data_IF_968976266014
#
_entry.id   IF_968976266014
#
_cell.length_a   1.000
_cell.length_b   1.000
_cell.length_c   1.000
_cell.angle_alpha   90.00
_cell.angle_beta   90.00
_cell.angle_gamma   90.00
#
_symmetry.space_group_name_H-M   'P 1'
#
loop_
_entity.id
_entity.type
_entity.pdbx_description
1 polymer ?
#
# COMPACT_ATOMS: atom_id res chain seq x y z
N UNK A 1 -1.12 -24.02 -33.27
CA UNK A 1 -0.99 -24.75 -31.81
C UNK A 1 -0.23 -24.22 -31.22
N UNK A 2 1.21 -24.47 -32.01
CA UNK A 2 2.21 -23.64 -32.08
C UNK A 2 2.38 -21.94 -31.14
N UNK A 3 1.52 -21.55 -32.19
CA UNK A 3 1.57 -19.95 -32.10
C UNK A 3 1.07 -19.32 -30.66
N UNK A 4 -0.12 -19.87 -30.24
CA UNK A 4 -0.64 -19.92 -28.64
C UNK A 4 0.35 -20.47 -27.84
N UNK A 5 1.14 -21.56 -27.96
CA UNK A 5 1.81 -21.66 -26.96
C UNK A 5 2.62 -20.70 -26.44
N UNK A 6 3.38 -19.91 -27.95
CA UNK A 6 4.64 -19.20 -27.40
C UNK A 6 3.52 -17.70 -27.33
N UNK A 7 2.75 -17.10 -27.50
CA UNK A 7 1.77 -16.09 -26.22
C UNK A 7 1.79 -16.64 -25.44
N UNK A 8 1.39 -17.65 -24.96
CA UNK A 8 0.96 -17.60 -23.38
C UNK A 8 2.04 -17.80 -22.78
N UNK A 9 3.80 -18.26 -23.50
CA UNK A 9 5.01 -18.01 -23.02
C UNK A 9 5.32 -16.75 -22.58
N UNK A 10 5.19 -15.61 -23.40
CA UNK A 10 5.42 -13.97 -23.25
C UNK A 10 4.77 -13.87 -22.58
N UNK A 11 3.58 -13.53 -22.23
CA UNK A 11 2.74 -13.49 -21.26
C UNK A 11 2.67 -13.56 -20.06
N UNK A 12 3.08 -15.06 -19.38
CA UNK A 12 3.86 -15.38 -18.32
C UNK A 12 5.44 -14.82 -18.18
N UNK A 13 5.98 -14.48 -19.50
CA UNK A 13 7.69 -13.82 -18.87
C UNK A 13 7.28 -12.43 -18.47
N UNK A 14 6.33 -11.26 -19.22
CA UNK A 14 6.09 -10.48 -18.82
C UNK A 14 5.56 -10.33 -17.44
N UNK A 15 4.68 -11.14 -17.04
CA UNK A 15 4.04 -11.40 -15.56
C UNK A 15 4.93 -11.31 -14.98
N UNK A 16 5.73 -11.98 -14.93
CA UNK A 16 6.42 -12.83 -13.81
C UNK A 16 7.65 -11.22 -13.69
N UNK A 17 8.37 -10.69 -14.95
CA UNK A 17 8.91 -9.29 -14.71
C UNK A 17 8.26 -7.99 -14.54
N UNK A 18 7.12 -7.99 -14.34
CA UNK A 18 6.47 -7.10 -14.26
C UNK A 18 6.55 -7.18 -12.30
N UNK A 19 6.00 -8.29 -12.28
CA UNK A 19 6.19 -8.95 -10.52
C UNK A 19 7.41 -9.08 -9.94
N UNK A 20 8.47 -9.42 -10.31
CA UNK A 20 9.43 -8.94 -9.91
C UNK A 20 9.94 -7.58 -10.01
N UNK A 21 9.82 -6.69 -11.02
CA UNK A 21 9.68 -5.21 -10.49
C UNK A 21 9.02 -4.56 -9.77
N UNK A 22 7.89 -4.74 -9.66
CA UNK A 22 7.39 -4.17 -8.18
C UNK A 22 7.69 -4.90 -6.84
N UNK A 23 7.84 -5.93 -6.99
CA UNK A 23 8.79 -6.33 -5.83
C UNK A 23 10.16 -5.70 -5.47
N UNK A 24 11.02 -5.41 -6.37
CA UNK A 24 12.01 -4.21 -6.59
C UNK A 24 11.70 -2.84 -5.83
N UNK A 25 9.99 -2.59 -6.13
CA UNK A 25 9.72 -1.27 -5.62
C UNK A 25 9.88 0.06 -6.16
N UNK A 26 11.29 0.14 -6.73
CA UNK A 26 11.68 1.13 -6.97
C UNK A 26 12.96 0.93 -7.72
N UNK A 27 12.85 1.48 -9.42
CA UNK A 27 14.19 1.60 -10.59
C UNK A 27 14.98 2.90 -10.31
N UNK A 28 16.27 2.77 -9.21
CA UNK A 28 16.80 4.25 -8.73
C UNK A 28 17.12 4.72 -10.40
N UNK A 29 17.38 4.62 -11.23
CA UNK A 29 17.66 5.68 -12.43
C UNK A 29 16.75 6.13 -13.01
N UNK A 30 15.12 5.42 -12.90
CA UNK A 30 13.90 6.08 -14.14
C UNK A 30 13.12 6.62 -12.98
N UNK A 31 13.15 6.98 -11.51
CA UNK A 31 11.84 7.11 -10.87
C UNK A 31 10.50 6.55 -11.18
N UNK A 32 10.46 5.50 -11.24
CA UNK A 32 9.48 4.78 -11.47
C UNK A 32 8.91 3.93 -10.40
N UNK A 33 8.31 4.04 -9.87
CA UNK A 33 7.08 3.91 -8.88
C UNK A 33 6.36 1.98 -9.21
N UNK A 34 5.86 1.49 -8.26
CA UNK A 34 5.08 0.21 -8.95
C UNK A 34 4.15 0.66 -9.60
N UNK A 35 3.21 1.60 -9.77
CA UNK A 35 2.41 1.87 -11.05
C UNK A 35 2.76 1.88 -12.51
N UNK A 36 3.94 2.93 -12.66
CA UNK A 36 4.75 2.98 -13.66
C UNK A 36 5.59 1.67 -14.17
N UNK A 37 5.92 0.74 -13.58
CA UNK A 37 6.31 -0.55 -13.20
C UNK A 37 4.82 -1.50 -14.44
N UNK A 38 4.36 -1.81 -14.06
CA UNK A 38 2.48 -1.77 -14.20
C UNK A 38 2.39 -1.62 -15.47
N UNK A 39 2.58 0.08 -15.87
CA UNK A 39 2.15 0.92 -16.63
C UNK A 39 3.06 0.32 -18.31
N UNK A 40 4.14 0.68 -17.38
CA UNK A 40 5.19 -0.34 -18.77
C UNK A 40 5.40 -1.71 -19.00
N UNK A 41 4.81 -2.66 -18.62
CA UNK A 41 4.12 -3.85 -18.36
C UNK A 41 3.03 -4.02 -19.29
N UNK A 42 1.91 -3.18 -19.29
CA UNK A 42 0.56 -2.99 -20.05
C UNK A 42 1.00 -2.43 -21.43
N UNK A 43 1.69 -1.87 -21.53
CA UNK A 43 2.32 -1.49 -22.96
C UNK A 43 2.66 -2.09 -23.58
N UNK A 44 4.02 -2.83 -22.72
CA UNK A 44 4.71 -3.70 -23.70
C UNK A 44 3.72 -4.95 -24.08
N UNK A 45 2.42 -5.65 -23.54
CA UNK A 45 1.65 -6.35 -23.58
C UNK A 45 0.73 -6.10 -25.20
N UNK A 46 0.44 -4.77 -24.86
CA UNK A 46 -0.28 -3.88 -25.67
C UNK A 46 0.39 -4.10 -27.36
N UNK A 47 1.82 -3.97 -27.36
CA UNK A 47 2.60 -3.83 -28.47
C UNK A 47 3.27 -5.85 -28.74
N UNK A 48 3.09 -6.01 -27.93
CA UNK A 48 3.64 -7.72 -28.03
C UNK A 48 2.19 -8.72 -28.60
N UNK A 49 0.75 -8.21 -28.12
CA UNK A 49 -0.13 -8.08 -29.16
C UNK A 49 -1.08 -9.56 -29.03
N UNK A 50 -0.97 -10.04 -27.82
CA UNK A 50 -2.02 -11.85 -28.05
C UNK A 50 -3.15 -11.35 -27.42
N UNK A 51 -3.86 -10.13 -27.09
CA UNK A 51 -4.82 -9.35 -26.35
C UNK A 51 -5.26 -8.49 -27.64
N UNK A 52 -6.41 -8.48 -27.92
CA UNK A 52 -7.48 -7.85 -28.87
C UNK A 52 -7.25 -5.99 -27.83
N UNK A 53 -6.93 -4.92 -28.49
CA UNK A 53 -6.87 -4.15 -27.75
C UNK A 53 -8.16 -3.54 -26.82
N UNK A 54 -9.01 -3.86 -27.29
CA UNK A 54 -10.63 -3.23 -27.02
C UNK A 54 -10.76 -4.23 -25.77
N UNK A 55 -10.30 -5.32 -25.76
CA UNK A 55 -10.64 -6.60 -24.40
C UNK A 55 -9.69 -6.49 -23.50
N UNK A 56 -8.07 -5.77 -23.60
CA UNK A 56 -7.60 -4.82 -22.67
C UNK A 56 -7.92 -4.03 -21.36
N UNK A 57 -8.40 -3.60 -22.39
CA UNK A 57 -9.33 -1.91 -21.69
C UNK A 57 -10.24 -2.07 -21.26
N UNK A 58 -11.37 -3.00 -21.60
CA UNK A 58 -12.68 -3.80 -20.95
C UNK A 58 -12.30 -4.15 -19.68
N UNK A 59 -10.96 -5.01 -19.26
CA UNK A 59 -10.82 -5.56 -18.46
C UNK A 59 -10.73 -5.04 -17.07
N UNK A 60 -10.49 -3.38 -17.20
CA UNK A 60 -9.72 -2.89 -15.87
C UNK A 60 -10.86 -1.94 -15.66
N UNK A 61 -11.48 -2.28 -14.27
CA UNK A 61 -12.57 -1.74 -13.35
C UNK A 61 -12.00 -0.36 -12.74
N UNK A 62 -12.55 0.60 -13.45
CA UNK A 62 -12.42 1.70 -13.23
C UNK A 62 -13.02 2.23 -11.83
N UNK A 63 -13.97 1.45 -11.75
CA UNK A 63 -15.19 1.93 -10.61
C UNK A 63 -13.94 1.97 -9.05
N UNK A 64 -13.87 -0.01 -9.49
CA UNK A 64 -12.53 0.35 -7.96
C UNK A 64 -11.43 1.29 -8.06
N UNK A 65 -11.13 1.27 -9.27
CA UNK A 65 -9.94 2.59 -8.94
C UNK A 65 -10.15 3.67 -8.67
N UNK A 66 -11.25 4.25 -9.06
CA UNK A 66 -11.85 5.47 -8.50
C UNK A 66 -12.58 5.28 -6.74
N UNK A 67 -12.88 4.31 -6.48
CA UNK A 67 -13.04 4.26 -4.92
C UNK A 67 -11.62 3.95 -4.27
N UNK A 68 -10.85 3.41 -4.78
CA UNK A 68 -9.37 3.47 -4.24
C UNK A 68 -8.65 4.87 -4.23
N UNK A 69 -8.64 5.21 -4.91
CA UNK A 69 -8.44 6.69 -4.97
C UNK A 69 -9.35 7.64 -4.39
N UNK A 70 -10.79 7.92 -4.11
CA UNK A 70 -11.01 8.65 -3.76
C UNK A 70 -11.04 8.54 -1.64
N UNK A 71 -10.61 7.24 -1.73
CA UNK A 71 -10.07 6.43 -0.16
C UNK A 71 -8.70 7.08 0.18
N UNK A 72 -7.68 7.19 -1.29
CA UNK A 72 -6.74 8.00 -0.68
C UNK A 72 -6.55 9.38 -0.47
N UNK A 73 -7.49 10.24 -0.93
CA UNK A 73 -7.67 11.69 -1.39
C UNK A 73 -8.39 12.08 0.64
N UNK A 74 -9.36 10.92 1.05
CA UNK A 74 -10.01 11.41 2.43
C UNK A 74 -8.79 11.00 3.11
N UNK A 75 -8.06 9.90 3.07
CA UNK A 75 -6.70 9.97 3.64
C UNK A 75 -5.68 10.76 4.53
N UNK A 76 -5.01 11.44 2.89
CA UNK A 76 -4.55 12.41 2.73
C UNK A 76 -4.82 13.69 3.36
N UNK A 77 -6.29 14.14 3.38
CA UNK A 77 -7.09 15.36 4.20
C UNK A 77 -7.27 14.90 5.82
N UNK A 78 -7.33 13.65 5.85
CA UNK A 78 -7.29 13.43 7.37
C UNK A 78 -6.02 13.42 8.14
N UNK A 79 -4.80 13.33 7.82
CA UNK A 79 -3.59 13.52 7.50
C UNK A 79 -2.99 14.73 8.11
N UNK A 80 -3.40 15.51 6.64
CA UNK A 80 -3.36 17.04 6.61
C UNK A 80 -3.90 17.80 7.69
N UNK A 81 -5.41 17.16 7.53
CA UNK A 81 -6.29 18.07 9.02
C UNK A 81 -5.90 17.52 10.88
N UNK A 82 -4.34 17.41 10.55
CA UNK A 82 -4.01 17.10 12.10
C UNK A 82 -4.96 15.92 13.04
N UNK A 83 -5.93 14.97 12.25
CA UNK A 83 -6.73 14.12 13.13
C UNK A 83 -5.46 13.31 13.61
N UNK A 84 -4.57 12.83 12.92
CA UNK A 84 -3.85 11.72 13.58
C UNK A 84 -3.32 12.50 14.48
N UNK A 85 -2.47 13.47 14.64
CA UNK A 85 -2.23 14.31 15.48
C UNK A 85 -2.79 14.28 17.09
N UNK A 86 -4.21 15.08 17.00
CA UNK A 86 -5.27 14.36 17.94
C UNK A 86 -5.53 13.55 18.66
N UNK A 87 -5.50 12.76 17.85
CA UNK A 87 -5.44 10.75 18.45
C UNK A 87 -3.93 10.54 18.97
N UNK A 88 -2.98 11.24 18.50
CA UNK A 88 -1.41 11.07 18.86
C UNK A 88 -1.32 11.47 20.48
N UNK A 89 -1.80 12.99 20.48
CA UNK A 89 -1.53 13.47 21.46
C UNK A 89 -2.81 13.52 22.77
N UNK A 90 -3.83 12.59 22.39
CA UNK A 90 -5.03 12.35 23.32
C UNK A 90 -4.32 10.74 23.53
N UNK A 91 -3.73 10.15 22.87
CA UNK A 91 -3.34 8.96 23.82
C UNK A 91 -2.15 9.08 24.20
N UNK A 92 -1.00 10.20 23.85
CA UNK A 92 -0.08 10.11 24.36
C UNK A 92 -0.26 10.84 26.09
N UNK A 93 -1.12 11.66 26.12
CA UNK A 93 -1.95 12.29 27.52
C UNK A 93 -2.16 11.12 28.62
N UNK A 94 -2.72 9.78 27.64
CA UNK A 94 -3.06 8.70 29.03
C UNK A 94 -1.76 8.15 29.63
N UNK A 95 -1.31 8.31 30.48
CA UNK A 95 -0.21 7.79 31.49
C UNK A 95 -0.60 6.33 32.01
N UNK A 96 -1.34 5.63 31.26
CA UNK A 96 -1.39 4.11 31.04
C UNK A 96 -0.17 2.92 30.99
N UNK A 97 -0.14 2.14 31.65
CA UNK A 97 0.56 0.52 31.07
C UNK A 97 0.78 0.52 29.07
N UNK A 98 2.03 0.56 28.78
CA UNK A 98 2.26 0.21 27.76
C UNK A 98 1.64 -0.90 26.48
N UNK A 99 0.66 -1.81 27.40
CA UNK A 99 0.09 -2.72 26.84
C UNK A 99 -1.81 -2.61 26.60
N UNK A 100 -1.96 -1.23 27.73
CA UNK A 100 -3.54 -0.76 26.90
C UNK A 100 -3.25 0.38 26.12
N UNK A 101 -2.17 0.60 25.88
CA UNK A 101 -2.03 2.03 24.96
C UNK A 101 -1.88 0.71 22.77
N UNK A 102 -1.32 -0.22 23.40
CA UNK A 102 -1.23 -0.82 22.89
C UNK A 102 -2.55 -1.44 21.78
N UNK A 103 -3.17 -1.84 22.49
CA UNK A 103 -4.78 -2.26 22.69
C UNK A 103 -5.55 -1.12 21.95
N UNK A 104 -5.25 0.40 22.70
CA UNK A 104 -6.15 1.11 21.60
C UNK A 104 -6.06 1.25 20.57
N UNK A 105 -4.67 1.58 20.39
CA UNK A 105 -3.99 1.60 18.85
C UNK A 105 -4.53 0.74 18.25
N UNK A 106 -4.49 -0.71 18.01
CA UNK A 106 -5.04 -1.80 17.40
C UNK A 106 -6.42 -1.71 17.46
N UNK A 107 -7.30 -1.06 18.36
CA UNK A 107 -8.76 -0.87 17.98
C UNK A 107 -9.13 0.28 17.81
N UNK A 108 -8.19 1.12 17.36
CA UNK A 108 -8.31 2.42 16.45
C UNK A 108 -8.33 2.24 15.31
N UNK A 109 -6.85 1.54 15.07
CA UNK A 109 -6.85 1.15 13.95
C UNK A 109 -7.38 0.35 13.00
N UNK A 110 -7.79 -0.89 14.02
CA UNK A 110 -8.31 -1.99 13.19
C UNK A 110 -10.08 -1.29 12.60
N UNK A 111 -10.46 -0.59 13.35
CA UNK A 111 -11.83 0.20 13.07
C UNK A 111 -11.49 1.05 11.86
N UNK A 112 -10.59 1.94 11.98
CA UNK A 112 -10.25 2.88 10.75
C UNK A 112 -9.61 1.62 9.28
N UNK A 113 -9.41 1.07 9.59
CA UNK A 113 -9.15 0.18 8.52
C UNK A 113 -9.86 -0.76 8.32
N UNK A 114 -10.62 -0.99 8.59
CA UNK A 114 -12.27 -1.75 8.23
C UNK A 114 -12.98 -0.53 7.53
N UNK A 115 -12.63 0.65 7.48
CA UNK A 115 -13.63 1.74 6.75
C UNK A 115 -12.57 2.65 5.58
N UNK A 116 -10.93 2.38 5.90
CA UNK A 116 -10.14 2.79 5.09
C UNK A 116 -9.19 1.52 4.76
N UNK A 117 -8.31 1.84 3.41
CA UNK A 117 -7.07 1.04 3.28
C UNK A 117 -6.65 0.84 4.01
N UNK A 118 -5.69 -0.54 4.14
CA UNK A 118 -4.82 -0.78 5.31
C UNK A 118 -2.96 0.03 5.34
N UNK A 119 -3.24 0.03 4.00
CA UNK A 119 -1.89 1.43 3.34
C UNK A 119 -1.99 2.30 4.23
N UNK A 120 -2.76 2.95 4.08
CA UNK A 120 -3.35 4.76 4.55
C UNK A 120 -3.42 4.19 6.23
N UNK A 121 -3.70 3.00 6.90
CA UNK A 121 -3.86 3.17 8.15
C UNK A 121 -2.52 2.97 8.80
N UNK A 122 -1.84 2.06 7.86
CA UNK A 122 -0.42 1.89 8.21
C UNK A 122 0.62 3.02 7.62
N UNK A 123 0.64 3.84 7.40
CA UNK A 123 0.91 5.16 6.98
C UNK A 123 0.81 6.46 7.76
N UNK A 124 -0.57 6.34 8.34
CA UNK A 124 -0.75 6.67 9.19
C UNK A 124 -0.35 6.85 11.12
N UNK A 125 -0.23 5.30 11.20
CA UNK A 125 0.16 4.90 12.54
C UNK A 125 1.57 5.07 12.92
N UNK A 126 2.75 4.79 11.53
CA UNK A 126 4.04 5.48 12.00
C UNK A 126 4.91 6.66 12.65
N UNK A 127 3.90 7.47 12.16
CA UNK A 127 4.45 8.52 12.91
C UNK A 127 3.92 8.36 14.30
N UNK A 128 2.66 7.99 14.82
CA UNK A 128 2.21 7.83 16.09
C UNK A 128 3.22 7.17 16.42
N UNK A 129 3.40 5.54 16.01
CA UNK A 129 4.20 4.83 17.02
C UNK A 129 6.07 5.31 17.12
N UNK A 130 6.43 6.31 15.68
CA UNK A 130 7.53 7.06 16.15
C UNK A 130 7.96 7.56 17.37
N UNK A 131 7.05 8.69 17.92
CA UNK A 131 7.14 9.77 18.56
C UNK A 131 6.45 8.52 19.98
N UNK A 132 6.15 8.09 19.90
CA UNK A 132 5.99 7.25 21.15
C UNK A 132 7.12 5.92 21.44
N UNK A 133 7.76 5.93 20.55
CA UNK A 133 9.07 4.90 20.90
C UNK A 133 10.30 5.57 20.90
N UNK A 134 10.14 6.95 20.62
CA UNK A 134 11.29 8.43 21.11
C UNK A 134 10.97 8.91 22.76
N UNK A 135 9.45 9.04 22.81
CA UNK A 135 9.10 9.48 24.22
C UNK A 135 9.22 8.47 25.38
N UNK A 136 8.94 6.90 25.13
CA UNK A 136 8.92 5.66 26.19
C UNK A 136 10.43 5.67 26.20
N UNK A 137 11.39 5.59 25.30
CA UNK A 137 12.92 5.20 25.84
C UNK A 137 12.74 3.33 25.49
N UNK A 138 12.05 2.95 25.12
CA UNK A 138 11.57 1.60 24.98
C UNK A 138 12.63 0.73 23.80
N UNK A 139 13.37 0.31 24.43
CA UNK A 139 14.01 -0.92 23.92
C UNK A 139 13.24 -1.86 22.65
N UNK A 140 13.22 -2.12 21.31
CA UNK A 140 12.36 -3.17 20.90
C UNK A 140 12.50 -3.94 20.77
N UNK A 141 13.51 -4.86 21.46
CA UNK A 141 13.98 -6.04 22.25
C UNK A 141 12.79 -7.13 22.48
N UNK A 142 12.30 -6.57 23.28
CA UNK A 142 11.22 -7.69 24.20
C UNK A 142 10.54 -8.60 23.23
N UNK A 143 9.81 -7.55 22.61
CA UNK A 143 8.59 -7.56 21.51
C UNK A 143 8.65 -8.83 20.78
N UNK A 144 9.44 -9.12 20.17
CA UNK A 144 10.04 -10.09 19.00
C UNK A 144 9.94 -11.92 19.18
N UNK A 145 10.01 -11.78 20.51
CA UNK A 145 10.79 -12.81 21.20
C UNK A 145 9.97 -13.77 21.94
N UNK A 146 8.19 -13.67 21.81
CA UNK A 146 7.38 -14.44 22.66
C UNK A 146 6.25 -14.58 21.06
#
# INVERSE_FOLDING_TARGET
>A
MTTLMVENGLVYVIFILVYLGMIIGRFPKLALDRAGIVLLGTIFLLIAGPFSKESLLCNIDISTIMLLFGFMIISAQLRLGGFYTLITRKIAAFNGSPQKFLAILIIVSGSLSALLSNDIVCLAITPVLGEICIRKELNPLPFFLR
#
